data_IF_637955222732
#
_entry.id   IF_637955222732
#
_cell.length_a   1.000
_cell.length_b   1.000
_cell.length_c   1.000
_cell.angle_alpha   90.00
_cell.angle_beta   90.00
_cell.angle_gamma   90.00
#
_symmetry.space_group_name_H-M   'P 1'
#
loop_
_entity.id
_entity.type
_entity.pdbx_description
1 polymer ?
#
# COMPACT_ATOMS: atom_id res chain seq x y z
N UNK A 1 21.56 -39.20 -2.42
CA UNK A 1 19.58 -39.21 -2.46
C UNK A 1 19.46 -37.58 -2.49
N UNK A 2 19.76 -36.42 -3.08
CA UNK A 2 19.73 -35.40 -2.80
C UNK A 2 18.25 -34.72 -2.64
N UNK A 3 17.76 -34.17 -1.43
CA UNK A 3 16.71 -33.81 -0.57
C UNK A 3 16.71 -32.79 -1.53
N UNK A 4 15.96 -32.00 -2.50
CA UNK A 4 15.77 -31.05 -3.33
C UNK A 4 14.77 -30.62 -2.04
N UNK A 5 15.76 -29.34 -1.61
CA UNK A 5 15.16 -28.16 -0.57
C UNK A 5 14.01 -27.26 -1.37
N UNK A 6 13.07 -27.65 -0.99
CA UNK A 6 11.38 -27.36 -1.48
C UNK A 6 12.09 -25.73 -1.16
N UNK A 7 12.35 -24.50 -2.08
CA UNK A 7 12.07 -23.34 -1.83
C UNK A 7 11.14 -22.75 -1.27
N UNK A 8 11.08 -22.09 0.20
CA UNK A 8 9.58 -21.49 0.29
C UNK A 8 9.44 -20.44 -0.57
N UNK A 9 8.36 -20.25 -1.30
CA UNK A 9 8.10 -18.63 -1.92
C UNK A 9 7.93 -18.23 -0.95
N UNK A 10 8.71 -16.30 -1.48
CA UNK A 10 8.06 -15.57 -1.87
C UNK A 10 6.92 -14.92 -0.72
N UNK A 11 5.62 -15.43 -1.45
CA UNK A 11 4.31 -14.68 -0.61
C UNK A 11 4.12 -15.91 0.70
N UNK A 12 4.57 -16.57 0.99
CA UNK A 12 4.42 -17.75 2.16
C UNK A 12 5.98 -17.17 3.01
N UNK A 13 6.87 -16.75 2.56
CA UNK A 13 8.12 -16.34 3.42
C UNK A 13 7.57 -15.42 4.17
N UNK A 14 8.22 -15.88 6.04
CA UNK A 14 7.51 -14.82 6.86
C UNK A 14 8.09 -12.87 6.77
N UNK A 15 9.14 -13.68 6.70
CA UNK A 15 9.98 -12.10 6.00
C UNK A 15 9.40 -11.34 4.92
N UNK A 16 8.97 -11.73 3.82
CA UNK A 16 8.43 -11.28 3.02
C UNK A 16 6.57 -10.68 3.58
N UNK A 17 6.23 -11.59 3.85
CA UNK A 17 5.20 -11.29 4.87
C UNK A 17 4.59 -10.33 6.08
N UNK A 18 6.06 -9.85 7.15
CA UNK A 18 6.03 -9.34 7.79
C UNK A 18 6.68 -7.74 7.05
N UNK A 19 7.69 -7.56 6.40
CA UNK A 19 7.88 -6.99 5.39
C UNK A 19 6.57 -5.53 4.84
N UNK A 20 5.95 -6.55 4.04
CA UNK A 20 4.54 -6.43 3.40
C UNK A 20 3.46 -5.64 4.46
N UNK A 21 3.47 -6.23 5.48
CA UNK A 21 2.57 -5.85 6.69
C UNK A 21 3.22 -4.22 7.15
N UNK A 22 4.17 -4.05 7.66
CA UNK A 22 5.34 -3.36 8.16
C UNK A 22 5.36 -1.97 6.89
N UNK A 23 5.44 -2.09 5.38
CA UNK A 23 5.01 -1.15 4.40
C UNK A 23 3.77 -0.28 4.23
N UNK A 24 2.74 -1.73 4.63
CA UNK A 24 0.91 -1.24 4.82
C UNK A 24 1.00 -0.43 5.75
N UNK A 25 1.37 -0.87 6.91
CA UNK A 25 1.10 0.55 8.44
C UNK A 25 1.98 1.89 7.80
N UNK A 26 2.92 1.66 7.84
CA UNK A 26 4.26 2.72 7.38
C UNK A 26 2.88 3.61 6.11
N UNK A 27 2.23 3.17 5.36
CA UNK A 27 1.65 3.94 4.18
C UNK A 27 0.36 4.59 5.01
N UNK A 28 -0.50 3.59 5.77
CA UNK A 28 -1.63 3.96 6.66
C UNK A 28 -1.05 5.30 7.48
N UNK A 29 0.26 5.26 8.37
CA UNK A 29 0.86 6.46 9.51
C UNK A 29 0.87 7.74 8.34
N UNK A 30 1.83 7.40 7.10
CA UNK A 30 2.02 8.62 6.25
C UNK A 30 0.51 8.80 5.81
N UNK A 31 -0.33 8.60 5.97
CA UNK A 31 -1.20 9.35 5.80
C UNK A 31 -2.23 10.02 6.44
N UNK A 32 -2.30 9.27 7.54
CA UNK A 32 -2.78 9.70 9.29
C UNK A 32 -1.90 11.82 8.90
N UNK A 33 -0.84 11.33 8.57
CA UNK A 33 0.13 12.65 8.89
C UNK A 33 -0.13 13.61 7.78
N UNK A 34 -0.09 13.19 6.75
CA UNK A 34 -0.77 14.03 5.71
C UNK A 34 -2.38 14.72 6.07
N UNK A 35 -3.15 13.63 5.79
CA UNK A 35 -4.22 13.97 6.45
C UNK A 35 -4.24 15.46 7.86
N UNK A 36 -3.28 15.19 8.11
CA UNK A 36 -3.48 16.25 9.43
C UNK A 36 -3.51 16.02 10.93
N UNK A 37 -3.57 14.59 10.99
CA UNK A 37 -3.31 13.51 12.24
C UNK A 37 -5.02 12.76 12.42
N UNK A 38 -5.31 12.52 13.65
CA UNK A 38 -6.99 11.04 13.53
C UNK A 38 -7.44 11.88 14.49
N UNK A 39 -8.69 12.18 14.03
CA UNK A 39 -9.33 12.38 12.99
C UNK A 39 -8.18 14.04 12.02
N UNK A 40 -8.62 12.99 10.65
CA UNK A 40 -7.87 14.38 9.79
C UNK A 40 -8.60 15.54 9.41
N UNK A 41 -8.44 16.49 8.98
CA UNK A 41 -9.02 18.10 8.10
C UNK A 41 -8.97 17.87 6.65
N UNK A 42 -8.53 17.02 5.62
CA UNK A 42 -9.04 16.55 3.99
C UNK A 42 -10.04 17.10 3.92
N UNK A 43 -10.43 18.39 2.80
CA UNK A 43 -11.60 18.31 2.68
C UNK A 43 -11.14 18.89 0.70
N UNK A 44 -12.80 18.14 0.10
CA UNK A 44 -13.33 17.72 0.18
C UNK A 44 -13.95 16.44 0.90
N UNK A 45 -15.07 16.37 1.59
CA UNK A 45 -15.19 15.66 2.40
C UNK A 45 -14.74 13.72 1.61
N UNK A 46 -15.32 13.56 0.46
CA UNK A 46 -15.15 12.51 -0.32
C UNK A 46 -13.47 12.29 -0.16
N UNK A 47 -12.45 13.16 -0.20
CA UNK A 47 -10.96 13.20 0.04
C UNK A 47 -10.60 12.43 1.07
N UNK A 48 -11.30 13.54 2.76
CA UNK A 48 -11.10 12.69 3.25
C UNK A 48 -11.41 11.19 3.67
N UNK A 49 -12.78 10.54 2.82
CA UNK A 49 -13.62 9.29 2.98
C UNK A 49 -12.00 8.45 2.73
N UNK A 50 -11.73 8.78 1.41
CA UNK A 50 -10.57 7.83 1.06
C UNK A 50 -9.22 7.89 1.90
N UNK A 51 -8.94 8.56 2.52
CA UNK A 51 -7.61 8.77 3.66
C UNK A 51 -8.12 7.72 4.69
N UNK A 52 -9.42 7.99 5.25
CA UNK A 52 -9.60 6.60 6.36
C UNK A 52 -9.73 5.27 5.48
N UNK A 53 -10.65 5.04 4.15
CA UNK A 53 -10.52 3.65 3.81
C UNK A 53 -8.99 3.28 3.58
N UNK A 54 -8.42 4.06 3.04
CA UNK A 54 -6.55 3.54 2.82
C UNK A 54 -6.01 3.22 4.25
N UNK A 55 -6.13 3.83 5.47
CA UNK A 55 -5.15 3.58 6.59
C UNK A 55 -6.07 2.66 7.15
N UNK A 56 -7.56 2.10 7.32
CA UNK A 56 -8.10 0.68 7.21
C UNK A 56 -7.46 -0.19 6.87
N UNK A 57 -7.56 -0.25 5.20
CA UNK A 57 -6.89 -0.99 4.52
C UNK A 57 -5.63 -1.45 4.57
N UNK A 58 -4.95 -0.66 5.20
CA UNK A 58 -3.69 -1.19 5.15
C UNK A 58 -3.20 -1.36 6.90
N UNK A 59 -3.89 -1.18 7.35
CA UNK A 59 -4.36 -2.38 8.88
C UNK A 59 -4.82 -3.62 8.41
N UNK A 60 -6.01 -3.38 7.77
CA UNK A 60 -6.39 -4.79 7.94
C UNK A 60 -5.26 -5.87 6.83
N UNK A 61 -4.81 -4.78 6.05
CA UNK A 61 -4.13 -5.98 5.33
C UNK A 61 -2.75 -6.40 5.99
N UNK A 62 -2.17 -5.50 6.52
CA UNK A 62 -0.95 -6.08 7.40
C UNK A 62 -1.66 -6.99 8.40
N UNK A 63 -2.65 -6.93 9.28
CA UNK A 63 -3.51 -8.65 9.66
C UNK A 63 -3.79 -9.59 8.86
N UNK A 64 -4.31 -9.39 7.51
CA UNK A 64 -4.34 -10.69 6.95
C UNK A 64 -2.94 -11.07 6.25
N UNK A 65 -1.88 -10.11 6.21
CA UNK A 65 -0.64 -10.62 5.86
C UNK A 65 0.18 -11.37 6.74
N UNK A 66 -0.33 -11.04 8.35
CA UNK A 66 0.23 -11.81 9.11
C UNK A 66 -0.47 -13.05 9.86
N UNK A 67 -1.71 -13.06 9.66
CA UNK A 67 -2.44 -13.94 10.31
C UNK A 67 -2.58 -15.09 9.40
N UNK A 68 -2.85 -14.85 7.69
CA UNK A 68 -3.55 -15.85 6.64
C UNK A 68 -2.44 -15.77 6.16
N UNK A 69 -2.06 -17.12 5.19
CA UNK A 69 -1.45 -17.39 3.64
C UNK A 69 -2.32 -17.20 3.10
N UNK A 70 -3.34 -16.76 2.65
CA UNK A 70 -4.53 -16.38 1.67
C UNK A 70 -3.63 -15.06 0.57
N UNK A 71 -4.41 -15.57 -0.57
CA UNK A 71 -3.85 -13.96 -1.07
C UNK A 71 -4.47 -13.14 -1.26
N UNK A 72 -5.32 -13.38 -0.49
CA UNK A 72 -6.40 -12.15 0.07
C UNK A 72 -5.55 -10.61 0.29
N UNK A 73 -4.58 -11.19 1.67
CA UNK A 73 -3.71 -10.11 2.28
C UNK A 73 -2.52 -9.44 1.42
N UNK A 74 -1.99 -10.11 0.27
CA UNK A 74 -1.41 -9.54 -1.05
C UNK A 74 -1.99 -9.42 -1.80
N UNK A 75 -3.67 -9.12 -2.18
CA UNK A 75 -4.23 -8.38 -3.05
C UNK A 75 -4.59 -6.98 -2.72
N UNK A 76 -4.79 -6.80 -1.39
CA UNK A 76 -5.50 -6.06 -0.58
C UNK A 76 -4.19 -5.09 -0.11
N UNK A 77 -2.97 -5.04 -0.13
CA UNK A 77 -1.98 -4.69 -0.03
C UNK A 77 -1.41 -4.05 -1.08
N UNK A 78 -1.54 -4.86 -2.18
CA UNK A 78 -1.72 -3.76 -3.71
C UNK A 78 -3.24 -3.00 -3.84
N UNK A 79 -3.93 -3.00 -3.69
CA UNK A 79 -4.76 -1.65 -3.16
C UNK A 79 -3.98 -0.59 -2.55
N UNK A 80 -3.73 -1.15 -1.33
CA UNK A 80 -2.73 -0.22 -0.31
C UNK A 80 -1.78 0.49 -1.11
N UNK A 81 -1.33 0.14 -2.31
CA UNK A 81 -0.01 0.72 -2.52
C UNK A 81 -0.12 1.27 -3.99
N UNK A 82 -1.20 0.83 -5.04
CA UNK A 82 -1.72 1.51 -6.05
C UNK A 82 -2.79 2.79 -5.69
N UNK A 83 -3.42 2.89 -4.84
CA UNK A 83 -4.60 3.97 -4.25
C UNK A 83 -4.06 5.01 -3.96
N UNK A 84 -3.03 5.40 -3.10
CA UNK A 84 -1.86 6.82 -3.23
C UNK A 84 -1.41 6.80 -4.11
N UNK A 85 -0.72 5.74 -4.76
CA UNK A 85 -0.12 5.94 -5.93
C UNK A 85 -1.18 7.10 -6.96
N UNK A 86 -1.84 6.46 -7.50
CA UNK A 86 -2.96 6.88 -8.25
C UNK A 86 -3.46 8.61 -7.44
N UNK A 87 -4.16 8.45 -6.74
CA UNK A 87 -4.47 9.60 -5.55
C UNK A 87 -3.19 10.86 -6.14
N UNK A 88 -2.19 10.40 -6.16
CA UNK A 88 -1.14 11.56 -6.23
C UNK A 88 -0.91 12.23 -7.32
N UNK A 89 -1.14 11.18 -8.64
CA UNK A 89 -1.29 11.49 -9.97
C UNK A 89 -2.35 12.16 -10.37
N UNK A 90 -3.36 11.92 -9.64
CA UNK A 90 -4.26 12.60 -10.01
C UNK A 90 -5.04 14.41 -9.19
N UNK A 91 -4.60 14.35 -7.99
CA UNK A 91 -4.00 15.40 -7.00
C UNK A 91 -3.53 16.10 -7.87
N UNK A 92 -2.03 15.83 -8.37
CA UNK A 92 -0.82 16.97 -8.64
C UNK A 92 -1.37 17.34 -9.98
N UNK A 93 -1.42 16.36 -10.83
CA UNK A 93 -1.70 16.80 -12.22
C UNK A 93 -2.96 17.27 -12.90
N UNK A 94 -4.07 16.40 -12.81
CA UNK A 94 -5.59 17.66 -13.72
C UNK A 94 -6.02 18.03 -12.50
N UNK A 95 -5.95 17.57 -10.89
CA UNK A 95 -6.96 18.03 -10.20
C UNK A 95 -7.79 16.43 -9.77
N UNK A 96 -8.17 16.96 -8.97
CA UNK A 96 -9.82 15.91 -8.63
C UNK A 96 -11.06 17.07 -8.47
N UNK A 97 -12.16 17.02 -8.43
CA UNK A 97 -13.23 17.32 -8.31
C UNK A 97 -13.45 18.39 -6.56
N UNK A 98 -13.16 19.16 -6.47
CA UNK A 98 -13.36 20.28 -5.21
C UNK A 98 -12.18 20.33 -4.58
N UNK A 99 -10.97 19.64 -5.62
CA UNK A 99 -9.53 19.09 -4.88
C UNK A 99 -8.34 19.84 -6.13
N UNK A 100 -7.98 20.65 -5.90
CA UNK A 100 -6.90 21.55 -6.71
C UNK A 100 -5.29 22.16 -6.22
N UNK A 101 -5.77 22.27 -4.69
CA UNK A 101 -4.83 22.87 -4.31
C UNK A 101 -3.19 22.19 -4.04
N UNK A 102 -3.22 20.87 -4.38
CA UNK A 102 -1.77 20.25 -4.82
C UNK A 102 -1.52 20.49 -5.69
N UNK A 103 -1.99 20.72 -6.88
CA UNK A 103 -2.21 20.82 -8.65
C UNK A 103 -0.52 21.46 -8.70
N UNK A 104 0.32 20.62 -9.28
CA UNK A 104 1.91 20.96 -9.19
C UNK A 104 2.43 20.92 -8.22
N UNK A 105 1.92 20.34 -7.34
CA UNK A 105 3.00 20.06 -6.00
C UNK A 105 3.34 18.62 -6.12
N UNK A 106 4.47 18.38 -6.94
CA UNK A 106 5.31 17.09 -7.23
C UNK A 106 6.79 16.64 -6.65
N UNK A 107 7.11 17.67 -5.14
CA UNK A 107 8.01 17.27 -4.91
C UNK A 107 7.42 17.76 -3.33
N UNK A 108 6.81 17.46 -3.16
CA UNK A 108 5.82 17.73 -1.39
C UNK A 108 7.00 16.68 -0.78
N UNK A 109 7.56 16.64 0.44
CA UNK A 109 8.69 15.88 0.92
C UNK A 109 7.78 14.89 1.45
N UNK A 110 6.11 14.79 1.83
CA UNK A 110 5.93 13.53 2.64
C UNK A 110 5.27 12.80 1.42
N UNK A 111 4.33 13.31 0.35
CA UNK A 111 4.10 12.49 -0.63
C UNK A 111 5.33 11.71 -1.73
N UNK A 112 6.40 12.29 -1.98
CA UNK A 112 7.82 12.01 -2.25
C UNK A 112 8.04 10.32 -1.03
N UNK A 113 8.00 10.91 0.00
CA UNK A 113 8.19 9.73 0.89
C UNK A 113 7.03 8.84 0.54
N UNK A 114 6.01 8.84 0.34
CA UNK A 114 5.21 7.84 0.80
C UNK A 114 5.16 7.16 -0.67
N UNK A 115 5.53 7.85 -1.88
CA UNK A 115 5.72 7.10 -3.43
C UNK A 115 7.13 6.61 -2.93
N UNK A 116 8.12 6.62 -2.32
CA UNK A 116 8.93 5.31 -1.90
C UNK A 116 8.28 3.72 -1.25
N UNK A 117 7.89 4.32 -0.50
CA UNK A 117 7.24 3.55 0.49
C UNK A 117 5.74 2.56 -0.37
N UNK A 118 5.21 3.32 -1.14
CA UNK A 118 4.41 2.80 -1.53
C UNK A 118 4.68 1.67 -3.21
N UNK A 119 5.65 2.54 -3.45
CA UNK A 119 6.36 1.44 -4.48
C UNK A 119 7.83 0.46 -4.09
N UNK A 120 7.97 0.54 -3.06
CA UNK A 120 8.47 -1.00 -2.14
C UNK A 120 7.27 -1.58 -2.06
N UNK A 121 6.77 -1.24 -1.26
CA UNK A 121 4.97 -2.15 -1.25
C UNK A 121 4.77 -2.89 -2.41
N UNK A 122 4.44 -1.97 -3.42
CA UNK A 122 3.87 -2.31 -5.13
C UNK A 122 4.95 -3.78 -5.48
N UNK A 123 6.34 -3.69 -5.58
CA UNK A 123 7.38 -4.23 -5.84
C UNK A 123 7.34 -5.67 -5.29
N UNK A 124 7.28 -5.68 -3.83
CA UNK A 124 7.24 -7.02 -3.25
C UNK A 124 5.45 -7.58 -3.38
N UNK A 125 4.63 -7.05 -3.40
CA UNK A 125 3.24 -7.03 -3.98
C UNK A 125 3.47 -8.19 -5.23
N UNK A 126 4.13 -7.53 -6.21
CA UNK A 126 4.06 -8.37 -7.09
C UNK A 126 4.64 -9.68 -7.34
N UNK A 127 6.26 -9.33 -6.92
CA UNK A 127 6.85 -10.35 -6.51
C UNK A 127 6.13 -11.51 -5.76
N UNK A 128 5.68 -11.65 -4.86
CA UNK A 128 4.73 -12.07 -4.62
C UNK A 128 3.93 -12.97 -5.18
N UNK A 129 2.69 -12.42 -5.61
CA UNK A 129 1.53 -12.44 -6.71
C UNK A 129 2.25 -13.46 -7.36
N UNK A 130 3.29 -13.22 -7.99
CA UNK A 130 4.10 -13.81 -9.40
C UNK A 130 4.41 -15.26 -8.73
N UNK A 131 5.03 -15.13 -7.17
CA UNK A 131 5.41 -16.80 -6.95
C UNK A 131 4.20 -17.12 -6.53
N UNK A 132 2.85 -16.77 -6.24
CA UNK A 132 1.67 -17.44 -5.95
C UNK A 132 1.39 -18.24 -7.51
N UNK A 133 1.49 -17.36 -8.72
CA UNK A 133 0.73 -18.15 -9.72
C UNK A 133 1.36 -19.31 -10.61
N UNK A 134 2.95 -18.73 -10.18
CA UNK A 134 4.12 -20.00 -10.28
C UNK A 134 3.99 -21.25 -10.00
N UNK A 135 2.79 -21.57 -8.64
CA UNK A 135 2.61 -22.44 -8.22
C UNK A 135 1.49 -23.27 -8.74
N UNK A 136 0.27 -22.29 -8.64
CA UNK A 136 -0.81 -22.66 -9.36
C UNK A 136 -1.05 -23.69 -11.00
N UNK A 137 0.70 -22.86 -11.44
CA UNK A 137 0.99 -23.85 -12.76
C UNK A 137 1.48 -24.90 -12.36
#
# INVERSE_FOLDING_TARGET
>A
MAQVARRTSLAASRAARTGAALLCLAVAVIHVLDQGGFPGSKTPRYVGIGYYVLEAAGVVAAVLLLRSRSPAGWLLAGGVALGPLVGYILSRGPGLPDYTSDVGNWTEPLGVTSLVVEGALLALVLSALRSIRRRAR
#
